data_IF_189331282333
#
_entry.id   IF_189331282333
#
_cell.length_a   1.000
_cell.length_b   1.000
_cell.length_c   1.000
_cell.angle_alpha   90.00
_cell.angle_beta   90.00
_cell.angle_gamma   90.00
#
_symmetry.space_group_name_H-M   'P 1'
#
loop_
_entity.id
_entity.type
_entity.pdbx_description
1 polymer ?
#
# COMPACT_ATOMS: atom_id res chain seq x y z
N UNK A 1 54.50 -19.96 -21.51
CA UNK A 1 54.12 -18.66 -20.70
C UNK A 1 53.13 -18.52 -21.64
N UNK A 2 51.44 -19.38 -21.59
CA UNK A 2 50.50 -19.48 -22.04
C UNK A 2 49.53 -18.14 -21.28
N UNK A 3 48.97 -16.82 -22.79
CA UNK A 3 47.61 -16.21 -21.99
C UNK A 3 46.65 -16.76 -22.93
N UNK A 4 45.58 -17.41 -21.66
CA UNK A 4 44.31 -17.81 -21.71
C UNK A 4 43.37 -16.47 -21.64
N UNK A 5 42.81 -16.35 -22.70
CA UNK A 5 41.49 -15.07 -23.18
C UNK A 5 40.12 -16.14 -22.49
N UNK A 6 39.64 -15.69 -22.07
CA UNK A 6 38.39 -15.94 -21.76
C UNK A 6 36.45 -15.28 -21.24
N UNK A 7 36.50 -14.32 -22.20
CA UNK A 7 35.16 -13.56 -21.91
C UNK A 7 34.00 -14.13 -21.75
N UNK A 8 33.47 -14.72 -21.26
CA UNK A 8 31.97 -15.13 -20.90
C UNK A 8 30.51 -14.47 -20.70
N UNK A 9 30.68 -13.79 -20.87
CA UNK A 9 29.60 -12.71 -20.80
C UNK A 9 28.45 -13.64 -21.62
N UNK A 10 27.26 -14.18 -20.98
CA UNK A 10 25.70 -14.73 -21.36
C UNK A 10 25.05 -13.54 -21.82
N UNK A 11 24.96 -13.35 -22.77
CA UNK A 11 24.02 -12.60 -23.51
C UNK A 11 22.90 -13.13 -23.46
N UNK A 12 21.81 -12.82 -23.06
CA UNK A 12 20.60 -13.19 -23.05
C UNK A 12 19.85 -12.25 -24.01
N UNK A 13 19.52 -13.31 -25.39
CA UNK A 13 18.50 -12.52 -26.53
C UNK A 13 17.66 -13.20 -25.56
N UNK A 14 16.70 -11.81 -25.33
CA UNK A 14 14.83 -11.72 -25.26
C UNK A 14 13.98 -11.53 -26.55
N UNK A 15 14.56 -11.48 -27.63
CA UNK A 15 13.74 -11.89 -28.51
C UNK A 15 12.77 -13.05 -28.55
N UNK A 16 13.80 -13.84 -28.44
CA UNK A 16 12.83 -15.31 -28.94
C UNK A 16 12.10 -15.37 -27.91
N UNK A 17 11.51 -15.00 -26.82
CA UNK A 17 9.91 -14.91 -25.94
C UNK A 17 9.25 -15.18 -26.86
N UNK A 18 9.04 -14.15 -27.77
CA UNK A 18 7.82 -13.48 -27.95
C UNK A 18 6.34 -14.56 -28.40
N UNK A 19 6.90 -15.90 -29.06
CA UNK A 19 6.24 -16.98 -29.37
C UNK A 19 4.96 -17.45 -28.67
N UNK A 20 5.29 -17.52 -27.17
CA UNK A 20 4.32 -18.32 -25.89
C UNK A 20 3.06 -17.17 -26.21
N UNK A 21 3.36 -16.24 -26.13
CA UNK A 21 2.17 -15.29 -25.87
C UNK A 21 0.84 -15.16 -26.06
N UNK A 22 0.17 -16.54 -26.95
CA UNK A 22 -1.07 -16.39 -27.73
C UNK A 22 -1.82 -17.84 -26.77
N UNK A 23 -1.28 -18.21 -26.06
CA UNK A 23 -1.91 -19.69 -25.28
C UNK A 23 -2.38 -19.98 -23.88
N UNK A 24 -3.19 -18.81 -23.38
CA UNK A 24 -3.20 -19.36 -21.82
C UNK A 24 -5.04 -18.22 -22.36
N UNK A 25 -5.97 -19.25 -22.63
CA UNK A 25 -7.48 -18.32 -22.53
C UNK A 25 -7.99 -18.47 -21.26
N UNK A 26 -9.00 -18.09 -19.77
CA UNK A 26 -9.42 -18.14 -19.25
C UNK A 26 -8.76 -18.00 -17.82
N UNK A 27 -9.97 -17.59 -16.56
CA UNK A 27 -11.35 -17.37 -16.74
C UNK A 27 -11.41 -17.12 -15.33
N UNK A 28 -12.81 -15.58 -15.77
CA UNK A 28 -12.80 -14.75 -14.80
C UNK A 28 -14.40 -14.63 -15.30
N UNK A 29 -15.88 -14.99 -14.41
CA UNK A 29 -16.90 -14.16 -13.94
C UNK A 29 -17.67 -13.41 -14.53
N UNK A 30 -18.99 -13.88 -14.41
CA UNK A 30 -20.05 -12.74 -15.19
C UNK A 30 -20.42 -12.28 -13.57
N UNK A 31 -21.58 -11.10 -13.97
CA UNK A 31 -22.17 -10.34 -13.01
C UNK A 31 -23.78 -9.98 -13.13
N UNK A 32 -24.61 -9.30 -12.38
CA UNK A 32 -24.81 -7.72 -12.36
C UNK A 32 -24.53 -7.30 -10.76
N UNK A 33 -25.27 -6.15 -10.23
CA UNK A 33 -25.51 -4.98 -10.41
C UNK A 33 -24.94 -3.46 -9.70
N UNK A 34 -25.31 -2.78 -9.92
CA UNK A 34 -26.59 -1.68 -10.01
C UNK A 34 -27.09 -1.79 -7.91
N UNK A 35 -27.70 -0.76 -7.72
CA UNK A 35 -27.49 0.74 -7.46
C UNK A 35 -27.87 0.95 -5.68
N UNK A 36 -27.79 2.50 -5.20
CA UNK A 36 -27.84 3.69 -5.74
C UNK A 36 -26.30 4.42 -5.15
N UNK A 37 -26.87 5.77 -5.05
CA UNK A 37 -25.78 6.73 -4.40
C UNK A 37 -26.92 7.91 -3.54
N UNK A 38 -26.24 8.75 -2.56
CA UNK A 38 -26.40 9.69 -2.09
C UNK A 38 -25.69 10.98 -2.08
N UNK A 39 -25.48 11.86 -1.72
CA UNK A 39 -24.90 13.37 -2.00
C UNK A 39 -25.16 13.93 -0.63
N UNK A 40 -23.78 15.39 -0.66
CA UNK A 40 -23.48 16.11 0.17
C UNK A 40 -24.44 17.09 0.50
N UNK A 41 -23.81 18.06 1.70
CA UNK A 41 -24.22 19.25 2.44
C UNK A 41 -23.67 20.29 3.28
N UNK A 42 -23.60 21.61 2.17
CA UNK A 42 -22.86 22.21 3.04
C UNK A 42 -23.18 23.04 4.53
N UNK A 43 -22.25 22.32 5.46
CA UNK A 43 -22.88 22.80 6.86
C UNK A 43 -21.75 23.40 7.67
N UNK A 44 -20.70 23.52 7.65
CA UNK A 44 -19.58 23.37 8.73
C UNK A 44 -18.71 25.16 8.64
N UNK A 45 -19.12 26.06 7.72
CA UNK A 45 -18.52 27.49 7.71
C UNK A 45 -19.02 28.25 8.69
N UNK A 46 -20.93 28.34 9.36
CA UNK A 46 -20.91 29.33 10.22
C UNK A 46 -20.97 28.98 11.44
N UNK A 47 -20.53 27.91 11.67
CA UNK A 47 -19.37 27.81 13.04
C UNK A 47 -18.78 28.59 13.90
N UNK A 48 -18.00 28.09 13.36
CA UNK A 48 -16.40 29.18 13.19
C UNK A 48 -16.56 30.43 14.12
N UNK A 49 -17.02 30.99 13.13
CA UNK A 49 -17.72 33.06 13.32
C UNK A 49 -18.08 33.22 14.83
N UNK A 50 -18.72 32.38 15.63
CA UNK A 50 -18.93 32.45 16.74
C UNK A 50 -17.73 32.67 18.20
N UNK A 51 -17.07 31.89 18.42
CA UNK A 51 -15.79 31.83 19.62
C UNK A 51 -14.61 33.08 19.54
N UNK A 52 -14.63 33.92 18.26
CA UNK A 52 -14.35 34.92 18.37
C UNK A 52 -14.70 36.27 18.65
N UNK A 53 -15.62 36.04 18.77
CA UNK A 53 -16.39 37.96 18.89
C UNK A 53 -16.06 37.80 20.80
N UNK A 54 -15.25 39.04 21.15
CA UNK A 54 -15.05 39.82 22.35
C UNK A 54 -13.43 39.78 23.01
N UNK A 55 -12.53 38.57 22.20
CA UNK A 55 -11.21 38.77 22.64
C UNK A 55 -10.38 39.90 23.06
N UNK A 56 -10.06 39.89 24.44
CA UNK A 56 -9.01 41.13 24.26
C UNK A 56 -8.18 40.84 24.01
N UNK A 57 -7.45 42.11 23.95
CA UNK A 57 -5.94 41.97 23.10
C UNK A 57 -5.10 41.37 23.92
N UNK A 58 -5.09 41.12 25.28
CA UNK A 58 -4.23 40.19 26.36
C UNK A 58 -4.49 39.27 26.38
N UNK A 59 -5.39 38.67 26.03
CA UNK A 59 -6.30 37.30 25.97
C UNK A 59 -6.09 36.70 24.10
N UNK A 60 -6.03 37.53 23.27
CA UNK A 60 -5.28 37.14 22.43
C UNK A 60 -4.11 36.76 22.29
N UNK A 61 -3.18 37.73 22.99
CA UNK A 61 -1.33 37.10 23.17
C UNK A 61 -1.75 35.97 23.47
N UNK A 62 -2.17 35.76 24.59
CA UNK A 62 -2.26 34.27 25.35
C UNK A 62 -2.40 33.72 24.34
N UNK A 63 -3.59 33.27 24.07
CA UNK A 63 -4.02 32.14 23.06
C UNK A 63 -3.28 32.02 21.70
N UNK A 64 -2.60 32.77 21.11
CA UNK A 64 -2.05 32.64 19.91
C UNK A 64 -0.37 31.91 20.98
N UNK A 65 0.07 32.33 22.03
CA UNK A 65 1.35 31.71 22.57
C UNK A 65 1.08 30.35 22.99
N UNK A 66 -0.16 30.02 23.51
CA UNK A 66 -0.20 28.66 23.76
C UNK A 66 -0.40 27.79 22.91
N UNK A 67 -0.61 28.44 21.64
CA UNK A 67 -0.35 27.74 20.20
C UNK A 67 0.82 27.96 19.64
N UNK A 68 1.82 27.88 20.47
CA UNK A 68 3.26 28.26 20.03
C UNK A 68 4.07 29.36 19.55
N UNK A 69 3.22 30.73 19.01
CA UNK A 69 3.00 31.84 18.52
C UNK A 69 4.07 32.68 18.85
N UNK A 70 5.14 33.34 18.69
CA UNK A 70 5.58 34.56 19.04
C UNK A 70 4.86 35.89 18.87
N UNK A 71 3.95 36.44 19.10
CA UNK A 71 3.12 37.40 18.58
C UNK A 71 3.93 38.76 19.33
N UNK A 72 3.98 39.88 18.29
CA UNK A 72 4.68 41.37 18.09
C UNK A 72 3.51 41.81 19.10
N UNK A 73 3.62 43.28 19.01
CA UNK A 73 3.19 44.14 19.65
C UNK A 73 1.61 44.47 19.08
N UNK A 74 0.52 43.60 19.92
CA UNK A 74 -0.49 43.97 19.40
C UNK A 74 -1.48 44.99 19.66
N UNK A 75 -2.30 45.87 18.50
CA UNK A 75 -2.52 47.09 18.47
C UNK A 75 -3.58 47.36 17.75
N UNK A 76 -4.71 48.19 17.06
CA UNK A 76 -5.89 48.54 16.80
C UNK A 76 -5.52 47.96 15.13
N UNK A 77 -4.19 47.84 14.61
CA UNK A 77 -3.96 48.06 13.14
C UNK A 77 -3.21 46.38 12.93
N UNK A 78 -2.84 46.18 14.31
CA UNK A 78 -2.30 44.32 14.10
C UNK A 78 -3.48 43.51 14.51
N UNK A 79 -3.95 43.87 15.49
CA UNK A 79 -4.86 43.29 15.73
C UNK A 79 -6.10 42.06 14.65
N UNK A 80 -6.43 42.59 13.90
CA UNK A 80 -7.21 41.90 12.79
C UNK A 80 -6.65 40.47 12.27
N UNK A 81 -5.29 41.23 11.94
CA UNK A 81 -4.13 40.06 11.31
C UNK A 81 -3.84 39.06 12.04
N UNK A 82 -3.76 39.16 13.27
CA UNK A 82 -3.79 38.43 14.88
C UNK A 82 -4.98 37.38 15.14
N UNK A 83 -6.09 38.42 14.58
CA UNK A 83 -7.31 37.59 14.77
C UNK A 83 -7.38 36.31 13.99
N UNK A 84 -7.01 36.86 12.67
CA UNK A 84 -6.94 36.08 11.37
C UNK A 84 -6.02 34.65 11.66
N UNK A 85 -4.98 34.46 12.12
CA UNK A 85 -3.83 33.61 12.40
C UNK A 85 -4.30 33.28 13.38
N UNK A 86 -4.80 33.38 14.85
CA UNK A 86 -5.84 32.59 15.78
C UNK A 86 -6.81 31.71 15.26
N UNK A 87 -7.56 31.88 14.25
CA UNK A 87 -8.50 31.21 13.24
C UNK A 87 -7.79 30.25 12.74
N UNK A 88 -7.03 30.53 11.86
CA UNK A 88 -6.27 29.30 10.99
C UNK A 88 -5.11 28.73 12.37
N UNK A 89 -5.05 29.04 13.02
CA UNK A 89 -4.21 27.67 13.96
C UNK A 89 -5.54 27.04 14.91
N UNK A 90 -6.21 27.65 14.82
CA UNK A 90 -7.86 27.13 15.72
C UNK A 90 -8.33 25.80 14.53
N UNK A 91 -8.46 26.52 13.45
CA UNK A 91 -8.92 25.46 12.07
C UNK A 91 -7.62 24.49 11.97
N UNK A 92 -6.54 24.69 12.14
CA UNK A 92 -5.55 23.54 11.99
C UNK A 92 -5.55 22.64 13.23
N UNK A 93 -5.26 23.02 14.51
CA UNK A 93 -5.67 22.29 15.64
C UNK A 93 -6.94 21.31 15.75
N UNK A 94 -7.87 22.02 15.16
CA UNK A 94 -9.42 20.94 14.92
C UNK A 94 -9.42 20.13 14.04
N UNK A 95 -8.25 20.09 12.86
CA UNK A 95 -8.30 19.60 11.60
C UNK A 95 -7.11 18.34 11.76
N UNK A 96 -6.09 18.78 13.00
CA UNK A 96 -5.36 17.72 13.23
C UNK A 96 -5.93 16.66 14.54
N UNK A 97 -6.88 17.08 15.55
CA UNK A 97 -7.09 16.61 16.22
C UNK A 97 -8.89 15.87 15.75
N UNK A 98 -9.11 15.89 14.62
CA UNK A 98 -10.07 15.66 13.93
C UNK A 98 -9.50 14.42 13.29
N UNK A 99 -8.23 14.67 12.62
CA UNK A 99 -7.39 13.42 11.87
C UNK A 99 -7.09 11.98 13.21
N UNK A 100 -6.81 12.95 14.40
CA UNK A 100 -6.40 11.79 14.81
C UNK A 100 -7.68 11.04 15.62
N UNK A 101 -8.98 11.73 15.71
CA UNK A 101 -10.27 11.23 16.53
C UNK A 101 -10.89 10.45 15.14
N UNK A 102 -10.24 10.66 13.45
CA UNK A 102 -11.05 9.96 12.54
C UNK A 102 -10.05 8.57 12.60
N UNK A 103 -8.52 8.71 12.75
CA UNK A 103 -7.81 7.49 13.42
C UNK A 103 -8.20 6.29 14.10
N UNK A 104 -8.40 6.61 15.04
CA UNK A 104 -9.16 6.31 16.45
C UNK A 104 -10.42 5.65 16.08
N UNK A 105 -11.45 6.44 15.43
CA UNK A 105 -12.57 5.91 15.36
C UNK A 105 -12.78 4.91 14.26
N UNK A 106 -11.39 4.68 12.94
CA UNK A 106 -11.25 3.76 11.55
C UNK A 106 -10.51 2.47 12.50
N UNK A 107 -9.72 2.42 13.39
CA UNK A 107 -9.79 1.51 13.90
C UNK A 107 -10.54 0.27 14.78
N UNK A 108 -11.75 1.23 15.07
CA UNK A 108 -12.47 0.08 15.57
C UNK A 108 -13.65 -0.81 14.15
N UNK A 109 -12.94 -0.35 13.00
CA UNK A 109 -14.06 -0.75 11.43
C UNK A 109 -13.05 -1.55 10.75
N UNK A 110 -11.65 -1.14 11.22
CA UNK A 110 -10.64 -1.64 9.65
C UNK A 110 -10.86 -3.23 10.40
N UNK A 111 -11.36 -3.73 8.82
CA UNK A 111 -11.41 -5.16 9.43
C UNK A 111 -10.07 -6.05 8.48
N UNK A 112 -9.19 -5.68 9.55
CA UNK A 112 -7.92 -6.95 9.32
C UNK A 112 -7.85 -7.95 10.24
N UNK A 113 -6.82 -8.73 9.96
CA UNK A 113 -6.77 -10.09 11.07
C UNK A 113 -6.66 -9.29 12.61
N UNK A 114 -6.73 -9.78 13.62
CA UNK A 114 -6.26 -9.54 14.95
C UNK A 114 -4.68 -9.35 15.36
N UNK A 115 -4.19 -10.06 14.93
CA UNK A 115 -2.41 -10.15 14.56
C UNK A 115 -2.37 -9.31 13.97
N UNK A 116 -2.79 -8.77 12.98
CA UNK A 116 -2.15 -7.33 12.41
C UNK A 116 -2.65 -5.83 13.12
N UNK A 117 -4.31 -6.01 13.31
CA UNK A 117 -4.58 -4.82 14.64
C UNK A 117 -3.68 -4.56 15.95
N UNK A 118 -3.39 -5.87 16.28
CA UNK A 118 -2.41 -5.44 18.08
C UNK A 118 -1.05 -4.96 17.29
N UNK A 119 -0.44 -5.26 16.26
CA UNK A 119 0.66 -4.77 15.52
C UNK A 119 0.58 -3.54 15.12
N UNK A 120 0.03 -3.11 14.32
CA UNK A 120 -0.65 -1.68 14.16
C UNK A 120 -1.24 -1.13 15.48
N UNK A 121 -1.67 -1.52 16.32
CA UNK A 121 -2.08 -0.91 17.53
C UNK A 121 -0.82 -0.28 18.68
N UNK A 122 -0.03 -1.62 18.62
CA UNK A 122 0.92 -1.61 20.07
C UNK A 122 2.81 -1.91 19.46
N UNK A 123 2.76 -1.72 17.84
CA UNK A 123 3.97 -2.24 17.20
C UNK A 123 4.93 -3.58 17.59
N UNK A 124 4.05 -4.19 18.49
CA UNK A 124 4.65 -5.38 19.11
C UNK A 124 4.51 -5.89 17.77
N UNK A 125 5.34 -6.66 17.01
CA UNK A 125 5.58 -7.58 15.51
C UNK A 125 5.42 -9.02 15.79
N UNK A 126 4.94 -9.90 15.34
CA UNK A 126 5.46 -11.62 16.17
C UNK A 126 6.49 -11.44 15.33
N UNK A 127 7.16 -12.71 15.88
CA UNK A 127 8.74 -13.07 16.10
C UNK A 127 8.85 -14.13 15.07
N UNK A 128 8.68 -14.03 13.84
CA UNK A 128 8.37 -15.03 13.08
C UNK A 128 9.45 -15.35 11.77
N UNK A 129 10.70 -15.06 12.35
CA UNK A 129 12.02 -15.58 11.82
C UNK A 129 12.16 -16.71 11.32
N UNK A 130 11.93 -17.80 12.73
CA UNK A 130 12.44 -19.00 12.30
C UNK A 130 11.16 -19.82 10.88
N UNK A 131 9.81 -18.91 11.60
CA UNK A 131 9.02 -19.59 10.64
C UNK A 131 8.89 -19.21 9.18
N UNK A 132 9.69 -18.04 8.77
CA UNK A 132 9.94 -17.40 7.72
C UNK A 132 11.27 -18.77 7.08
N UNK A 133 12.08 -19.02 7.20
CA UNK A 133 13.09 -19.77 7.48
C UNK A 133 12.61 -21.28 7.48
N UNK A 134 11.85 -21.76 8.03
CA UNK A 134 11.10 -22.96 7.64
C UNK A 134 10.28 -23.16 6.51
N UNK A 135 9.65 -22.01 6.30
CA UNK A 135 8.76 -22.11 4.94
C UNK A 135 9.99 -21.53 3.74
N UNK A 136 11.07 -20.77 3.49
CA UNK A 136 12.63 -21.00 2.72
C UNK A 136 13.13 -22.51 2.71
N UNK A 137 12.79 -23.19 4.05
CA UNK A 137 14.18 -24.27 3.77
C UNK A 137 13.17 -25.64 2.91
N UNK A 138 11.96 -25.68 2.78
CA UNK A 138 11.26 -26.43 2.22
C UNK A 138 11.10 -26.16 0.67
N UNK A 139 11.43 -25.05 0.29
CA UNK A 139 11.25 -24.43 -0.93
C UNK A 139 12.78 -24.55 -1.71
N UNK A 140 13.80 -24.03 -1.23
CA UNK A 140 15.04 -23.90 -1.27
C UNK A 140 15.99 -25.46 -1.94
N UNK A 141 15.47 -26.27 -1.64
CA UNK A 141 15.44 -28.01 -2.20
C UNK A 141 13.98 -28.70 -2.06
N UNK A 142 13.41 -28.44 -3.19
CA UNK A 142 11.86 -28.63 -3.43
C UNK A 142 12.01 -30.19 -3.72
N UNK A 143 11.44 -31.03 -3.19
CA UNK A 143 10.96 -32.33 -3.34
C UNK A 143 11.25 -32.74 -4.74
N UNK A 144 11.55 -33.34 -5.72
CA UNK A 144 11.89 -33.39 -7.34
C UNK A 144 10.47 -34.58 -7.60
N UNK A 145 10.48 -35.72 -6.70
CA UNK A 145 9.19 -36.59 -7.05
C UNK A 145 7.90 -35.98 -7.03
N UNK A 146 8.01 -34.82 -6.37
CA UNK A 146 6.83 -34.15 -5.82
C UNK A 146 5.83 -32.88 -7.00
N UNK A 147 5.14 -33.51 -7.23
CA UNK A 147 5.06 -32.42 -8.57
C UNK A 147 4.17 -30.80 -7.97
N UNK A 148 4.79 -30.16 -8.22
CA UNK A 148 4.84 -28.83 -7.66
C UNK A 148 3.80 -27.78 -8.74
N UNK A 149 3.16 -27.00 -8.12
CA UNK A 149 2.19 -26.41 -9.28
C UNK A 149 3.28 -25.38 -9.74
N UNK A 150 3.29 -24.92 -11.13
CA UNK A 150 4.12 -24.13 -12.13
C UNK A 150 5.42 -24.41 -12.05
N UNK A 151 5.91 -25.60 -11.25
CA UNK A 151 7.25 -25.93 -11.23
C UNK A 151 7.92 -25.71 -10.08
N UNK A 152 9.51 -25.56 -10.30
CA UNK A 152 10.35 -25.54 -9.43
C UNK A 152 11.49 -24.45 -9.85
N UNK A 153 11.28 -23.76 -10.67
CA UNK A 153 11.73 -22.91 -11.53
C UNK A 153 12.00 -21.10 -9.86
N UNK A 154 12.54 -21.21 -9.87
CA UNK A 154 13.48 -19.67 -8.93
C UNK A 154 12.98 -18.87 -9.86
N UNK A 155 11.61 -18.33 -10.13
CA UNK A 155 11.37 -17.50 -11.67
C UNK A 155 10.75 -16.68 -10.97
N UNK A 156 9.77 -16.63 -9.62
CA UNK A 156 8.54 -15.70 -9.10
C UNK A 156 9.26 -14.73 -7.68
N UNK A 157 8.44 -14.00 -7.60
CA UNK A 157 8.45 -12.87 -6.73
C UNK A 157 6.85 -12.66 -6.06
N UNK A 158 7.04 -11.87 -5.17
CA UNK A 158 5.13 -11.01 -4.50
C UNK A 158 5.52 -9.61 -5.04
N UNK A 159 4.38 -8.70 -5.30
CA UNK A 159 4.19 -8.04 -5.45
C UNK A 159 3.32 -7.31 -4.80
N UNK A 160 3.45 -5.88 -4.53
CA UNK A 160 2.40 -5.25 -3.74
C UNK A 160 2.22 -3.78 -4.37
N UNK A 161 0.66 -4.06 -4.85
CA UNK A 161 0.48 -2.11 -4.96
C UNK A 161 -0.40 -1.31 -4.27
N UNK A 162 0.50 0.01 -4.11
CA UNK A 162 0.64 0.69 -2.62
C UNK A 162 0.13 1.75 -3.62
N UNK A 163 -1.15 2.95 -2.99
CA UNK A 163 -1.36 4.30 -3.45
C UNK A 163 -0.14 5.64 -2.60
N UNK A 164 -0.03 6.19 -3.97
CA UNK A 164 0.89 7.23 -3.62
C UNK A 164 0.29 8.53 -2.55
N UNK A 165 -1.46 8.38 -2.62
CA UNK A 165 -2.01 9.83 -2.15
C UNK A 165 -1.92 9.06 -0.28
N UNK A 166 -1.87 7.81 -0.06
CA UNK A 166 -1.86 7.23 1.38
C UNK A 166 -0.29 7.10 1.77
N UNK A 167 0.73 6.88 0.84
CA UNK A 167 2.85 6.56 1.66
C UNK A 167 2.95 8.29 1.38
N UNK A 168 2.57 9.17 0.92
CA UNK A 168 2.86 10.37 0.18
C UNK A 168 4.01 10.50 0.77
N UNK A 169 5.14 9.85 -0.35
CA UNK A 169 6.07 9.63 -0.56
C UNK A 169 7.58 8.99 0.62
N UNK A 170 6.54 8.14 1.60
CA UNK A 170 6.74 7.90 2.93
C UNK A 170 8.38 7.01 2.85
N UNK A 171 9.03 6.78 2.15
CA UNK A 171 10.79 6.51 1.95
C UNK A 171 11.74 7.28 2.43
N UNK A 172 11.43 8.49 1.83
CA UNK A 172 11.54 10.25 2.19
C UNK A 172 11.08 10.52 3.65
N UNK A 173 10.22 10.52 3.94
CA UNK A 173 9.68 11.11 5.34
C UNK A 173 9.52 10.33 6.40
N UNK A 174 10.48 8.69 6.22
CA UNK A 174 10.67 8.07 7.14
C UNK A 174 11.49 8.20 7.78
N UNK A 175 12.27 9.04 7.87
CA UNK A 175 13.62 9.48 8.25
C UNK A 175 13.18 10.75 10.01
N UNK A 176 11.84 10.85 10.04
CA UNK A 176 11.63 11.99 10.77
C UNK A 176 10.06 11.45 11.23
N UNK A 177 9.78 10.04 11.30
CA UNK A 177 8.95 9.29 11.73
C UNK A 177 9.11 8.42 12.74
N UNK A 178 8.30 7.72 13.67
CA UNK A 178 8.54 6.82 14.24
C UNK A 178 8.23 5.49 13.91
N UNK A 179 9.09 4.26 13.69
CA UNK A 179 8.69 3.17 12.84
C UNK A 179 6.98 2.89 13.01
N UNK A 180 6.53 2.98 14.17
CA UNK A 180 5.29 2.72 14.29
C UNK A 180 4.09 3.26 12.92
N UNK A 181 4.14 4.93 13.03
CA UNK A 181 3.80 4.98 11.93
C UNK A 181 4.17 5.24 10.54
N UNK A 182 5.01 4.64 10.14
CA UNK A 182 5.68 4.12 8.94
C UNK A 182 4.70 2.66 8.62
N UNK A 183 4.89 1.91 9.80
CA UNK A 183 4.38 0.57 9.41
C UNK A 183 2.78 1.01 9.36
N UNK A 184 2.22 1.56 9.73
CA UNK A 184 0.45 2.03 9.57
C UNK A 184 0.50 2.89 8.66
N UNK A 185 1.45 3.75 7.57
CA UNK A 185 1.00 3.94 6.68
C UNK A 185 1.09 3.62 5.68
N UNK A 186 2.12 2.33 5.54
CA UNK A 186 2.64 1.48 4.92
C UNK A 186 1.30 0.57 4.59
N UNK A 187 0.72 -0.06 6.15
CA UNK A 187 -0.72 -1.13 5.49
C UNK A 187 -1.55 -0.39 4.86
N UNK A 188 -2.04 0.87 5.42
CA UNK A 188 -3.07 1.82 5.05
C UNK A 188 -2.89 1.95 3.44
N UNK A 189 -1.99 2.02 2.85
CA UNK A 189 -1.40 2.43 1.23
C UNK A 189 -1.67 1.13 0.46
N UNK A 190 -1.63 -0.46 0.97
CA UNK A 190 -1.75 -1.33 -0.08
C UNK A 190 -3.08 -1.67 -0.31
N UNK A 191 -3.02 -1.19 -1.70
CA UNK A 191 -4.67 -2.00 -1.86
C UNK A 191 -5.12 -3.36 -2.69
N UNK A 192 -3.51 -3.94 -3.12
CA UNK A 192 -3.17 -4.59 -3.88
C UNK A 192 -2.09 -5.94 -3.15
N UNK A 193 -2.34 -7.36 -3.20
CA UNK A 193 -0.79 -8.40 -2.88
C UNK A 193 -1.48 -9.27 -3.86
N UNK A 194 -0.08 -9.83 -4.52
CA UNK A 194 -0.09 -10.74 -5.52
C UNK A 194 1.51 -11.33 -5.66
N UNK A 195 1.63 -12.24 -6.64
CA UNK A 195 2.92 -12.82 -6.93
C UNK A 195 2.74 -12.49 -8.42
N UNK A 196 4.08 -12.80 -8.53
CA UNK A 196 4.45 -12.32 -10.45
C UNK A 196 5.52 -12.74 -10.92
N UNK A 197 5.49 -13.29 -12.02
CA UNK A 197 6.69 -13.96 -12.80
C UNK A 197 7.21 -12.81 -14.51
N UNK A 198 7.94 -12.46 -15.09
CA UNK A 198 8.42 -11.34 -15.78
C UNK A 198 7.63 -10.44 -15.60
N UNK A 199 6.70 -9.62 -16.73
CA UNK A 199 5.89 -8.64 -16.72
C UNK A 199 4.53 -8.54 -16.01
N UNK A 200 4.24 -9.67 -15.40
CA UNK A 200 2.90 -9.90 -14.64
C UNK A 200 2.18 -8.38 -14.15
N UNK A 201 3.43 -8.11 -12.97
CA UNK A 201 2.87 -6.82 -12.08
C UNK A 201 2.30 -5.65 -13.06
N UNK A 202 2.58 -5.54 -14.33
CA UNK A 202 2.23 -4.50 -15.64
C UNK A 202 0.65 -4.94 -16.07
N UNK A 203 0.25 -6.31 -15.68
CA UNK A 203 -0.63 -6.48 -16.34
C UNK A 203 -2.25 -6.33 -16.22
N UNK A 204 -1.95 -5.43 -14.97
CA UNK A 204 -3.35 -4.33 -14.48
C UNK A 204 -3.02 -2.69 -14.74
N UNK A 205 -2.07 -2.69 -15.24
CA UNK A 205 -1.36 -1.61 -15.39
C UNK A 205 -2.04 -1.02 -17.03
N UNK A 206 -1.76 -2.22 -18.12
CA UNK A 206 -1.92 -2.12 -18.75
C UNK A 206 -3.44 -2.31 -19.42
N UNK A 207 -4.22 -3.32 -18.74
CA UNK A 207 -5.85 -2.98 -18.54
C UNK A 207 -6.04 -1.87 -17.79
N UNK A 208 -6.18 -1.27 -16.99
CA UNK A 208 -6.49 0.01 -16.87
C UNK A 208 -5.95 1.47 -17.96
N UNK A 209 -4.83 1.31 -18.63
CA UNK A 209 -4.66 1.96 -19.65
C UNK A 209 -5.44 2.05 -20.59
N UNK A 210 -6.02 1.04 -21.22
CA UNK A 210 -7.17 0.64 -22.22
C UNK A 210 -8.23 2.08 -21.65
N UNK A 211 -8.77 1.53 -20.43
CA UNK A 211 -9.51 2.57 -19.71
C UNK A 211 -9.37 3.70 -19.45
N UNK A 212 -8.24 4.32 -19.96
CA UNK A 212 -7.64 5.51 -19.50
C UNK A 212 -7.60 6.55 -20.58
N UNK A 213 -7.23 5.74 -21.75
CA UNK A 213 -6.75 6.57 -22.44
C UNK A 213 -8.88 6.51 -23.74
N UNK A 214 -9.42 5.79 -23.26
CA UNK A 214 -10.88 5.77 -23.81
C UNK A 214 -11.58 3.83 -24.70
N UNK A 215 -10.23 3.75 -25.02
CA UNK A 215 -10.06 2.68 -25.68
C UNK A 215 -11.07 1.46 -25.48
N UNK A 216 -11.25 1.30 -24.07
CA UNK A 216 -12.28 0.68 -23.72
C UNK A 216 -13.10 0.47 -22.34
N UNK A 217 -14.61 0.50 -23.18
CA UNK A 217 -15.81 1.22 -23.06
C UNK A 217 -16.50 0.24 -21.94
N UNK A 218 -16.09 -0.35 -20.95
CA UNK A 218 -16.95 -1.47 -19.73
C UNK A 218 -17.39 -0.56 -18.46
N UNK A 219 -18.81 -0.99 -18.34
CA UNK A 219 -19.29 -0.45 -17.37
C UNK A 219 -19.01 -0.64 -16.35
N UNK A 220 -18.29 -2.22 -15.68
CA UNK A 220 -18.09 -2.36 -14.67
C UNK A 220 -16.74 -3.25 -14.20
N UNK A 221 -16.27 -2.78 -14.58
CA UNK A 221 -14.60 -2.74 -13.66
C UNK A 221 -14.61 -3.72 -12.65
N UNK A 222 -13.12 -3.91 -12.36
CA UNK A 222 -12.69 -4.73 -11.24
C UNK A 222 -12.07 -3.94 -10.58
N UNK A 223 -12.10 -3.82 -8.89
CA UNK A 223 -12.17 -3.16 -8.09
C UNK A 223 -10.39 -2.44 -7.89
N UNK A 224 -9.44 -3.43 -8.13
CA UNK A 224 -8.10 -3.37 -8.11
C UNK A 224 -8.12 -2.40 -9.75
N UNK A 225 -8.35 -2.03 -10.77
CA UNK A 225 -8.15 -1.74 -11.99
C UNK A 225 -8.62 0.10 -11.94
N UNK A 226 -10.18 -0.01 -11.45
CA UNK A 226 -10.85 1.00 -10.55
C UNK A 226 -10.56 2.11 -9.72
N UNK A 227 -9.61 1.24 -8.61
CA UNK A 227 -8.37 2.03 -7.87
C UNK A 227 -7.14 2.56 -8.58
N UNK A 228 -6.15 2.06 -9.67
CA UNK A 228 -5.66 2.59 -10.53
C UNK A 228 -5.78 3.98 -11.03
N UNK A 229 -6.77 3.84 -11.75
CA UNK A 229 -7.62 4.73 -12.47
C UNK A 229 -7.86 6.06 -11.04
N UNK A 230 -8.23 5.66 -10.20
CA UNK A 230 -8.83 6.62 -9.16
C UNK A 230 -7.07 7.13 -9.04
N UNK A 231 -6.06 6.21 -8.89
CA UNK A 231 -4.90 7.14 -8.86
C UNK A 231 -4.36 8.36 -9.27
N UNK A 232 -4.49 7.40 -10.90
CA UNK A 232 -3.95 8.11 -11.89
C UNK A 232 -4.76 9.71 -12.19
N UNK A 233 -6.32 9.34 -11.96
CA UNK A 233 -7.23 10.87 -12.31
C UNK A 233 -6.64 11.76 -11.08
N UNK A 234 -6.33 11.44 -10.02
CA UNK A 234 -5.29 12.47 -8.71
C UNK A 234 -4.55 13.12 -9.41
N UNK A 235 -3.52 12.58 -10.67
CA UNK A 235 -2.50 13.02 -10.88
C UNK A 235 -1.23 12.39 -10.52
N UNK A 236 -1.19 11.18 -9.64
CA UNK A 236 -0.21 10.47 -9.24
C UNK A 236 0.16 9.38 -9.73
N UNK A 237 0.98 8.34 -9.68
CA UNK A 237 1.32 6.59 -10.27
C UNK A 237 1.11 5.92 -9.27
N UNK A 238 0.46 4.78 -9.90
CA UNK A 238 0.73 3.57 -8.85
C UNK A 238 2.33 3.38 -8.05
N UNK A 239 2.37 2.56 -7.01
CA UNK A 239 3.41 2.03 -6.65
C UNK A 239 3.46 0.64 -7.20
N UNK A 240 4.52 0.04 -7.69
CA UNK A 240 4.14 -1.32 -7.84
C UNK A 240 5.67 -1.83 -7.05
N UNK A 241 5.92 -1.98 -5.64
CA UNK A 241 6.46 -2.67 -5.09
C UNK A 241 7.08 -4.28 -5.18
N UNK A 242 8.19 -4.67 -5.62
CA UNK A 242 8.32 -6.00 -5.77
C UNK A 242 9.16 -6.60 -4.44
N UNK A 243 8.76 -7.59 -3.97
CA UNK A 243 9.34 -8.03 -2.44
C UNK A 243 9.68 -10.04 -2.83
N UNK A 244 10.60 -10.62 -2.24
CA UNK A 244 10.54 -11.38 -2.01
C UNK A 244 11.07 -12.55 -3.01
N UNK A 245 12.02 -12.31 -4.15
CA UNK A 245 12.50 -12.48 -5.61
C UNK A 245 13.60 -13.74 -5.53
N UNK A 246 13.43 -13.90 -6.76
CA UNK A 246 13.88 -15.64 -6.81
C UNK A 246 13.28 -16.82 -5.96
N UNK A 247 11.95 -16.56 -5.76
CA UNK A 247 11.72 -17.99 -5.31
C UNK A 247 10.73 -18.68 -6.37
N UNK A 248 10.69 -20.16 -6.02
CA UNK A 248 9.81 -21.14 -6.48
C UNK A 248 7.92 -21.19 -6.28
N UNK A 249 7.54 -20.67 -7.84
CA UNK A 249 5.58 -20.16 -7.74
C UNK A 249 5.38 -20.71 -6.14
N UNK A 250 5.07 -21.64 -5.84
CA UNK A 250 4.08 -22.37 -4.58
C UNK A 250 4.66 -21.14 -3.41
N UNK A 251 6.34 -20.87 -2.83
CA UNK A 251 6.36 -20.16 -2.40
C UNK A 251 5.76 -18.82 -2.01
N UNK A 252 6.05 -18.29 -3.12
CA UNK A 252 5.24 -16.70 -3.76
C UNK A 252 4.06 -16.76 -3.48
N UNK A 253 3.01 -17.69 -3.78
CA UNK A 253 1.45 -18.48 -3.48
C UNK A 253 1.70 -18.40 -2.20
N UNK A 254 2.65 -18.78 -1.24
CA UNK A 254 2.09 -19.16 -0.01
C UNK A 254 2.42 -17.84 0.79
N UNK A 255 3.72 -17.44 0.62
CA UNK A 255 3.63 -15.93 0.95
C UNK A 255 2.72 -14.74 0.68
N UNK A 256 1.95 -15.07 -0.66
CA UNK A 256 0.87 -14.28 -0.73
C UNK A 256 -0.43 -14.14 0.01
N UNK A 257 -0.41 -15.68 0.40
CA UNK A 257 -1.37 -16.17 0.99
C UNK A 257 -1.36 -15.82 2.39
N UNK A 258 -0.03 -15.36 3.26
CA UNK A 258 0.01 -15.64 4.20
C UNK A 258 -0.52 -13.59 4.51
N UNK A 259 0.27 -13.22 3.85
CA UNK A 259 0.25 -11.56 3.58
C UNK A 259 -1.46 -11.22 3.37
N UNK A 260 -1.90 -11.77 2.67
CA UNK A 260 -3.61 -11.56 2.35
C UNK A 260 -4.93 -11.98 3.58
N UNK A 261 -4.31 -13.23 4.10
CA UNK A 261 -4.53 -13.34 5.26
C UNK A 261 -4.77 -12.68 6.66
N UNK A 262 -3.47 -12.09 7.18
CA UNK A 262 -3.26 -11.30 7.92
C UNK A 262 -3.85 -9.88 7.40
N UNK A 263 -3.97 -9.40 6.22
CA UNK A 263 -4.99 -8.09 5.82
C UNK A 263 -6.21 -7.84 5.87
N UNK A 264 -6.63 -9.27 5.37
CA UNK A 264 -8.09 -9.30 5.08
C UNK A 264 -8.94 -9.21 3.54
N UNK A 265 -9.01 -9.83 2.99
CA UNK A 265 -9.74 -9.44 2.07
C UNK A 265 -10.88 -8.22 1.59
N UNK A 266 -11.30 -7.83 3.01
CA UNK A 266 -12.18 -6.08 2.95
C UNK A 266 -11.18 -5.10 2.85
N UNK A 267 -10.06 -5.18 2.95
CA UNK A 267 -9.06 -4.16 3.21
C UNK A 267 -8.03 -4.23 1.49
N UNK A 268 -8.24 -5.22 0.88
CA UNK A 268 -7.83 -5.43 -0.30
C UNK A 268 -8.71 -5.43 -1.86
N UNK A 269 -8.29 -4.67 -2.75
CA UNK A 269 -8.81 -5.41 -4.22
C UNK A 269 -8.73 -6.80 -4.83
N UNK A 270 -8.07 -7.68 -3.70
CA UNK A 270 -8.00 -9.24 -4.16
C UNK A 270 -9.36 -10.04 -4.08
N UNK A 271 -9.81 -10.87 -5.36
CA UNK A 271 -11.07 -10.84 -5.34
C UNK A 271 -11.16 -12.64 -4.56
N UNK A 272 -10.29 -12.83 -4.52
CA UNK A 272 -10.01 -14.34 -3.28
C UNK A 272 -8.51 -14.46 -2.70
N UNK A 273 -8.96 -15.21 -1.56
CA UNK A 273 -7.52 -15.63 -0.94
C UNK A 273 -6.88 -16.67 -1.74
N UNK A 274 -4.83 -16.47 -0.98
CA UNK A 274 -4.50 -16.99 -1.53
C UNK A 274 -4.59 -18.75 -1.45
N UNK A 275 -3.50 -19.05 -2.38
CA UNK A 275 -3.32 -20.68 -1.90
C UNK A 275 -2.19 -20.89 -1.10
N UNK A 276 -2.03 -21.95 0.25
CA UNK A 276 -1.32 -22.32 1.02
C UNK A 276 -0.44 -23.89 0.50
N UNK A 277 0.90 -23.65 0.13
CA UNK A 277 1.68 -25.05 0.57
C UNK A 277 2.41 -25.21 1.11
N UNK A 278 3.46 -26.15 0.78
CA UNK A 278 4.56 -26.55 1.85
C UNK A 278 4.06 -27.21 3.71
N UNK A 279 4.73 -26.77 4.26
CA UNK A 279 4.27 -27.07 6.27
C UNK A 279 3.48 -26.07 6.31
N UNK A 280 3.50 -25.08 5.66
CA UNK A 280 2.49 -23.52 5.71
C UNK A 280 0.93 -23.93 6.00
N UNK A 281 0.51 -25.18 4.84
CA UNK A 281 -0.42 -25.29 4.47
C UNK A 281 -1.01 -26.33 5.70
N UNK A 282 -0.16 -26.95 6.31
CA UNK A 282 -0.74 -27.85 7.44
C UNK A 282 -0.55 -26.41 8.86
N UNK A 283 -0.66 -25.25 9.06
CA UNK A 283 -0.01 -24.59 9.90
C UNK A 283 -1.81 -23.96 10.72
N UNK A 284 -1.99 -23.61 11.69
CA UNK A 284 -3.10 -22.83 12.32
C UNK A 284 -3.28 -21.76 11.98
N UNK A 285 -4.63 -20.76 11.33
CA UNK A 285 -4.51 -19.53 11.00
C UNK A 285 -3.83 -18.80 11.93
N UNK A 286 -3.89 -18.83 13.13
CA UNK A 286 -3.05 -17.74 14.03
C UNK A 286 -1.49 -17.09 13.35
N UNK A 287 -0.97 -18.54 13.30
CA UNK A 287 0.15 -18.84 12.92
C UNK A 287 0.59 -17.96 11.36
N UNK A 288 -0.20 -18.43 10.49
CA UNK A 288 -0.29 -18.22 9.05
C UNK A 288 -0.27 -16.79 8.99
N UNK A 289 -1.03 -16.01 9.71
CA UNK A 289 -0.95 -14.73 9.58
C UNK A 289 -0.22 -13.62 10.75
N UNK A 290 0.86 -14.56 12.17
CA UNK A 290 1.52 -13.68 12.57
C UNK A 290 2.58 -13.79 11.15
N UNK A 291 2.63 -14.76 10.65
CA UNK A 291 3.93 -15.01 9.46
C UNK A 291 3.73 -13.72 8.39
N UNK A 292 2.16 -13.45 8.33
CA UNK A 292 1.72 -12.17 7.29
C UNK A 292 1.90 -11.19 7.77
N UNK A 293 2.05 -10.61 8.83
CA UNK A 293 2.35 -9.41 9.34
C UNK A 293 3.83 -8.96 9.58
N UNK A 294 4.99 -10.71 10.00
CA UNK A 294 6.26 -10.42 9.43
C UNK A 294 6.41 -10.47 8.07
N UNK A 295 5.81 -10.52 7.07
CA UNK A 295 6.44 -10.61 5.87
C UNK A 295 5.86 -8.84 5.25
N UNK A 296 4.68 -8.14 5.76
CA UNK A 296 4.72 -7.21 5.98
C UNK A 296 5.26 -5.84 5.92
N UNK A 297 5.68 -6.37 7.10
CA UNK A 297 6.65 -5.41 8.00
C UNK A 297 8.15 -5.40 7.39
N UNK A 298 8.70 -6.52 6.97
CA UNK A 298 9.51 -7.05 6.00
C UNK A 298 9.50 -6.64 4.05
N UNK A 299 8.41 -6.21 3.52
CA UNK A 299 8.19 -5.84 2.66
C UNK A 299 7.73 -3.97 2.76
N UNK A 300 7.61 -3.73 3.70
CA UNK A 300 7.92 -2.08 4.34
C UNK A 300 9.16 -1.99 4.40
N UNK A 301 10.36 -2.62 5.16
CA UNK A 301 11.57 -2.21 4.94
C UNK A 301 12.44 -2.09 3.94
N UNK A 302 11.99 -3.16 2.90
CA UNK A 302 12.40 -3.40 1.50
C UNK A 302 12.08 -1.63 0.61
N UNK A 303 10.62 -1.68 0.99
CA UNK A 303 10.37 -0.26 0.13
C UNK A 303 11.01 0.95 0.75
N UNK A 304 10.87 0.87 2.05
CA UNK A 304 12.00 2.24 2.71
C UNK A 304 13.52 2.46 2.01
N UNK A 305 13.96 1.25 1.66
CA UNK A 305 14.96 1.12 1.01
C UNK A 305 15.20 1.41 -0.59
N UNK A 306 13.92 1.19 -1.09
CA UNK A 306 14.26 0.99 -2.82
C UNK A 306 13.51 2.34 -3.00
N UNK A 307 12.60 3.04 -2.05
CA UNK A 307 12.23 4.58 -2.19
C UNK A 307 11.11 4.23 -2.93
N UNK A 308 10.03 5.30 -2.96
CA UNK A 308 8.92 5.45 -4.16
C UNK A 308 8.80 5.55 -5.33
N UNK A 309 9.02 5.07 -6.13
CA UNK A 309 8.34 4.95 -7.88
C UNK A 309 6.97 4.71 -8.10
N UNK A 310 6.35 6.00 -8.61
CA UNK A 310 5.31 6.00 -9.38
C UNK A 310 4.96 5.51 -10.65
N UNK A 311 4.32 4.38 -11.20
CA UNK A 311 3.59 4.50 -12.60
C UNK A 311 2.37 5.03 -12.77
N UNK A 312 3.09 6.29 -13.61
CA UNK A 312 2.09 6.95 -14.34
C UNK A 312 1.62 6.61 -15.79
N UNK A 313 0.42 6.77 -16.37
CA UNK A 313 0.18 6.45 -17.78
C UNK A 313 1.12 6.59 -18.86
N UNK A 314 2.08 7.40 -18.75
CA UNK A 314 3.31 7.99 -19.86
C UNK A 314 4.20 7.00 -19.69
N UNK A 315 4.62 6.25 -18.37
CA UNK A 315 5.48 5.24 -17.99
C UNK A 315 5.11 3.67 -19.04
N UNK A 316 3.92 3.41 -19.00
CA UNK A 316 3.14 2.03 -19.44
C UNK A 316 3.62 2.24 -20.73
N UNK A 317 4.28 1.77 -21.81
CA UNK A 317 4.47 1.09 -22.58
C UNK A 317 4.53 -0.36 -23.22
N UNK A 318 3.56 -0.29 -23.78
CA UNK A 318 2.90 -2.12 -24.41
C UNK A 318 3.68 -2.42 -25.27
#
# INVERSE_FOLDING_TARGET
MSTTSSEDTILYDWRSMHSEMMSSKGKENHKPQTVPQKETSDADEDSVLSETKGLTDKELRLKLMELGECPGPINSRTRATYLRRLCCLLQESNKIAHHQKQLDKTQTDLQYSPELCRALQTFKLPECQADEQALCQQFDQPDQNRKWREGIIKSSFNYLLLDPRVTKNLPFRSHTMIPHECFQTFIHAIFYVGKGKRSRPYSHLYEALEYYKGDKTSKKLCPKVQHILQVWKAGQGVISLHCFQNVIPVEAYTREACMVEAMGLKMLTNQKRGDFYGVVSNWQVKRKRELGVHLLYRAMQIFLAEGERQLRPLDIRQ
#
